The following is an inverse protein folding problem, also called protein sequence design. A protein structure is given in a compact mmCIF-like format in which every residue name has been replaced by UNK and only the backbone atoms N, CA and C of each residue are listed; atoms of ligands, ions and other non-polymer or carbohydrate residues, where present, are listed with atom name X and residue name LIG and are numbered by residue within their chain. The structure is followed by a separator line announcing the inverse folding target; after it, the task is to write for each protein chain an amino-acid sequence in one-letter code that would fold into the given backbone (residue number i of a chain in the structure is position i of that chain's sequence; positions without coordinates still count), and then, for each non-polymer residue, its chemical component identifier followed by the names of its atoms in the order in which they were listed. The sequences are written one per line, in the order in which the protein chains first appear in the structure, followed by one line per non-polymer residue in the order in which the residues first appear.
data_IF_194722825129
#
_entry.id   IF_194722825129
#
_cell.length_a   1.000
_cell.length_b   1.000
_cell.length_c   1.000
_cell.angle_alpha   90.00
_cell.angle_beta   90.00
_cell.angle_gamma   90.00
#
_symmetry.space_group_name_H-M   'P 1'
#
loop_
_entity.id
_entity.type
_entity.pdbx_description
1 polymer ?
#
# COMPACT_ATOMS: atom_id res chain seq x y z
N UNK A 1 -23.62 -3.64 -4.99
CA UNK A 1 -23.88 -3.00 -3.87
C UNK A 1 -22.86 -3.17 -2.52
N UNK A 2 -21.68 -3.32 -2.47
CA UNK A 2 -20.92 -3.81 -1.24
C UNK A 2 -20.04 -2.72 -0.75
N UNK A 3 -20.83 -1.75 -0.76
CA UNK A 3 -20.49 -0.66 0.31
C UNK A 3 -20.24 -1.16 2.07
N UNK A 4 -20.26 -1.86 2.23
CA UNK A 4 -19.61 -2.13 3.45
C UNK A 4 -18.27 -2.74 3.71
N UNK A 5 -18.02 -2.92 2.66
CA UNK A 5 -16.33 -3.69 2.70
C UNK A 5 -15.33 -2.50 3.73
N UNK A 6 -15.26 -1.44 2.46
CA UNK A 6 -14.67 -0.05 3.04
C UNK A 6 -14.26 0.17 4.39
N UNK A 7 -15.52 0.25 5.25
CA UNK A 7 -15.42 0.79 6.80
C UNK A 7 -14.65 0.20 7.81
N UNK A 8 -14.45 -0.99 7.54
CA UNK A 8 -13.79 -1.94 9.00
C UNK A 8 -12.26 -1.58 8.45
N UNK A 9 -11.65 -1.60 7.50
CA UNK A 9 -10.45 -1.92 7.47
C UNK A 9 -9.61 -0.66 7.51
N UNK A 10 -9.47 0.69 7.64
CA UNK A 10 -8.30 1.50 8.42
C UNK A 10 -7.64 1.03 9.37
N UNK A 11 -7.51 0.15 10.38
CA UNK A 11 -7.17 -0.21 11.06
C UNK A 11 -5.73 -0.81 11.21
N UNK A 12 -5.75 -1.38 10.05
CA UNK A 12 -4.14 -2.15 9.38
C UNK A 12 -3.88 -1.02 8.07
N UNK A 13 -2.56 -1.47 8.06
CA UNK A 13 -1.63 -1.10 6.25
C UNK A 13 -2.14 -1.62 5.35
N UNK A 14 -2.70 -3.09 5.55
CA UNK A 14 -3.44 -3.68 4.29
C UNK A 14 -4.43 -3.19 3.65
N UNK A 15 -5.78 -2.63 4.59
CA UNK A 15 -6.82 -1.78 4.28
C UNK A 15 -6.42 -0.52 3.41
N UNK A 16 -4.98 0.08 3.91
CA UNK A 16 -4.57 1.40 3.15
C UNK A 16 -3.94 0.86 2.04
N UNK A 17 -3.39 0.17 1.86
CA UNK A 17 -3.11 -0.66 0.19
C UNK A 17 -4.20 -0.81 -0.05
N UNK A 18 -4.93 -1.59 -0.04
CA UNK A 18 -6.51 -1.90 -0.40
C UNK A 18 -7.03 -0.53 -0.99
N UNK A 19 -6.90 0.50 -0.51
CA UNK A 19 -7.58 1.92 -1.15
C UNK A 19 -7.15 2.41 -2.01
N UNK A 20 -5.28 2.66 -1.71
CA UNK A 20 -4.05 2.95 -2.70
C UNK A 20 -4.54 2.02 -4.32
N UNK A 21 -4.48 1.04 -4.28
CA UNK A 21 -5.17 0.45 -5.06
C UNK A 21 -6.49 0.38 -5.92
N UNK A 22 -7.14 0.49 -4.95
CA UNK A 22 -8.81 1.22 -5.51
C UNK A 22 -8.32 2.56 -6.83
N UNK A 23 -7.76 3.41 -5.65
CA UNK A 23 -7.39 4.76 -6.29
C UNK A 23 -6.52 4.73 -7.71
N UNK A 24 -5.81 3.95 -7.77
CA UNK A 24 -5.11 3.96 -8.72
C UNK A 24 -5.91 3.49 -9.93
N UNK A 25 -6.92 2.30 -9.36
CA UNK A 25 -7.82 1.61 -10.56
C UNK A 25 -9.00 2.49 -11.21
N UNK A 26 -9.18 3.31 -10.10
CA UNK A 26 -10.36 4.11 -10.52
C UNK A 26 -9.96 5.38 -11.44
N UNK A 27 -8.56 5.70 -11.65
CA UNK A 27 -8.01 6.68 -11.95
C UNK A 27 -7.16 6.25 -13.39
N UNK A 28 -7.13 4.78 -13.54
CA UNK A 28 -6.62 3.90 -14.69
C UNK A 28 -4.89 4.08 -15.04
N UNK A 29 -4.67 4.29 -13.82
CA UNK A 29 -3.50 4.28 -13.45
C UNK A 29 -2.56 3.10 -14.06
N UNK A 30 -1.87 2.68 -15.10
CA UNK A 30 -1.31 1.72 -15.88
C UNK A 30 0.15 1.68 -15.43
N UNK A 31 0.51 2.01 -14.90
CA UNK A 31 2.06 2.91 -13.98
C UNK A 31 2.17 3.73 -13.69
N UNK A 32 2.90 3.63 -12.92
CA UNK A 32 3.46 5.22 -11.59
C UNK A 32 4.79 4.97 -11.29
N UNK A 33 5.20 6.00 -10.79
CA UNK A 33 6.66 6.11 -9.84
C UNK A 33 5.55 6.75 -8.22
N UNK A 34 5.84 5.55 -7.14
CA UNK A 34 5.55 5.86 -5.74
C UNK A 34 6.14 6.37 -5.07
N UNK A 35 5.83 7.18 -4.34
CA UNK A 35 6.43 8.24 -3.05
C UNK A 35 6.12 7.97 -2.06
N UNK A 36 6.57 7.28 -1.13
CA UNK A 36 5.66 7.56 0.39
C UNK A 36 6.40 8.28 1.28
N UNK A 37 5.81 8.76 2.31
CA UNK A 37 6.97 8.90 3.33
C UNK A 37 6.96 8.36 4.84
N UNK A 38 7.19 8.21 5.56
CA UNK A 38 7.21 7.32 7.05
C UNK A 38 6.16 6.43 6.90
N UNK A 39 4.98 5.98 7.48
CA UNK A 39 4.02 4.57 7.25
C UNK A 39 3.35 4.67 5.91
N UNK A 40 3.36 6.02 5.09
CA UNK A 40 2.88 5.69 3.70
C UNK A 40 4.09 5.51 2.80
N UNK A 41 5.03 4.92 2.98
CA UNK A 41 5.93 4.22 2.68
C UNK A 41 5.83 2.63 2.30
N UNK A 42 5.11 1.90 3.83
CA UNK A 42 5.33 1.11 4.16
C UNK A 42 3.62 0.58 3.07
N UNK A 43 2.98 1.37 3.16
CA UNK A 43 1.62 1.12 2.79
C UNK A 43 1.52 0.82 1.12
N UNK A 44 2.89 1.91 0.57
CA UNK A 44 3.09 1.21 -1.03
C UNK A 44 3.47 0.07 -1.60
N UNK A 45 4.53 0.02 -0.05
CA UNK A 45 5.36 -1.61 -0.67
C UNK A 45 4.71 -2.61 -0.57
N UNK A 46 3.06 -2.67 0.31
CA UNK A 46 2.09 -3.85 0.20
C UNK A 46 1.32 -3.64 -0.78
N UNK A 47 0.95 -2.45 -1.48
CA UNK A 47 0.56 -2.27 -2.11
C UNK A 47 1.15 -2.95 -3.51
N UNK A 48 2.41 -2.69 -3.75
CA UNK A 48 3.05 -3.13 -5.03
C UNK A 48 3.98 -4.44 -4.85
N UNK A 49 3.64 -5.08 -3.78
CA UNK A 49 3.12 -6.72 -3.35
C UNK A 49 2.39 -6.96 -3.94
N UNK A 50 1.11 -6.55 -3.74
CA UNK A 50 -0.09 -6.99 -4.51
C UNK A 50 -0.22 -6.97 -5.82
N UNK A 51 0.19 -5.57 -6.27
CA UNK A 51 0.37 -5.47 -8.28
C UNK A 51 1.54 -4.64 -8.69
N UNK A 52 2.49 -5.94 -8.73
CA UNK A 52 3.94 -4.95 -9.25
C UNK A 52 3.94 -4.65 -10.53
N UNK A 53 2.92 -4.83 -11.03
CA UNK A 53 3.12 -4.01 -12.67
C UNK A 53 2.48 -2.30 -12.57
N UNK A 54 1.76 -2.13 -11.40
CA UNK A 54 1.07 -0.83 -11.60
C UNK A 54 2.08 0.62 -10.78
N UNK A 55 3.64 -0.11 -10.92
CA UNK A 55 4.78 0.65 -10.29
C UNK A 55 6.05 0.64 -10.93
N UNK A 56 6.25 1.13 -11.70
CA UNK A 56 7.77 1.49 -12.06
C UNK A 56 8.95 1.42 -11.04
N UNK A 57 8.58 2.44 -9.82
CA UNK A 57 9.36 2.45 -9.11
C UNK A 57 8.90 3.08 -7.92
N UNK A 58 9.54 2.84 -6.83
CA UNK A 58 8.87 3.20 -5.78
C UNK A 58 10.36 3.90 -4.80
N UNK A 59 9.91 5.17 -4.34
CA UNK A 59 10.73 6.05 -3.30
C UNK A 59 10.31 6.12 -1.75
N UNK A 60 10.67 5.77 -1.14
CA UNK A 60 10.69 5.50 0.74
C UNK A 60 11.39 7.20 1.14
N UNK A 61 10.67 7.70 1.89
CA UNK A 61 11.35 8.87 2.58
C UNK A 61 11.13 8.58 4.06
N UNK A 62 12.29 8.57 5.19
CA UNK A 62 12.32 7.43 6.35
C UNK A 62 10.91 7.05 6.53
N UNK A 63 10.93 5.87 5.95
CA UNK A 63 10.07 4.72 6.50
C UNK A 63 9.77 4.30 7.77
N UNK A 64 8.62 4.03 8.40
CA UNK A 64 8.78 3.91 9.82
C UNK A 64 7.97 2.68 9.86
N UNK A 65 7.77 1.98 10.28
CA UNK A 65 7.26 0.52 10.99
C UNK A 65 7.27 0.67 12.38
N UNK A 66 5.62 1.29 12.20
CA UNK A 66 4.83 0.85 13.75
C UNK A 66 5.16 -0.39 14.15
N UNK A 67 5.83 -0.71 15.44
CA UNK A 67 6.66 -1.97 15.72
C UNK A 67 5.08 -3.27 15.96
N UNK A 68 4.72 -4.00 14.72
CA UNK A 68 4.52 -5.75 14.89
C UNK A 68 5.29 -6.27 15.19
N UNK A 69 5.12 -6.91 16.12
CA UNK A 69 5.91 -8.13 16.87
C UNK A 69 5.36 -9.37 16.51
N UNK A 70 5.48 -9.58 14.74
CA UNK A 70 5.69 -10.92 14.27
C UNK A 70 6.20 -11.27 12.66
N UNK A 71 7.48 -12.16 13.06
CA UNK A 71 7.98 -12.88 11.82
C UNK A 71 8.39 -12.30 10.35
N UNK A 72 9.72 -12.03 10.79
CA UNK A 72 10.81 -12.02 9.73
C UNK A 72 10.43 -13.20 8.78
N UNK A 73 10.19 -12.54 7.59
CA UNK A 73 10.77 -13.26 6.45
C UNK A 73 12.08 -11.95 5.62
N UNK A 74 13.05 -12.80 6.24
CA UNK A 74 14.67 -12.54 5.17
C UNK A 74 14.47 -13.41 4.25
N UNK A 75 14.69 -12.63 3.38
CA UNK A 75 15.08 -13.46 2.11
C UNK A 75 15.91 -14.84 2.10
#
# INVERSE_FOLDING_TARGET
MSSSMIIWGYSTLEGFAYDLLAILEELQVDSCIFVGHSVSSMIGLITTVMQLDLFSKIVMLSPTQGTYVHRSYIL
#
